data_IF_294954986270
#
_entry.id   IF_294954986270
#
_cell.length_a   1.000
_cell.length_b   1.000
_cell.length_c   1.000
_cell.angle_alpha   90.00
_cell.angle_beta   90.00
_cell.angle_gamma   90.00
#
_symmetry.space_group_name_H-M   'P 1'
#
loop_
_entity.id
_entity.type
_entity.pdbx_description
1 polymer ?
#
# COMPACT_ATOMS: atom_id res chain seq x y z
N UNK A 1 -6.61 -25.57 -0.87
CA UNK A 1 -5.76 -26.14 -1.25
C UNK A 1 -4.11 -25.60 -1.48
N UNK A 2 -3.30 -26.34 -1.58
CA UNK A 2 -2.11 -25.45 -1.14
C UNK A 2 -2.04 -24.74 -2.67
N UNK A 3 -1.88 -23.57 -2.77
CA UNK A 3 -1.46 -22.77 -4.61
C UNK A 3 -0.08 -23.61 -5.05
N UNK A 4 -0.61 -24.20 -5.67
CA UNK A 4 0.94 -24.63 -6.54
C UNK A 4 1.69 -23.21 -7.26
N UNK A 5 2.46 -23.19 -6.68
CA UNK A 5 3.80 -22.18 -7.07
C UNK A 5 4.04 -22.86 -8.87
N UNK A 6 4.20 -21.17 -9.35
CA UNK A 6 3.94 -21.42 -10.79
C UNK A 6 6.22 -22.03 -10.84
N UNK A 7 6.23 -22.76 -11.67
CA UNK A 7 7.63 -23.32 -11.99
C UNK A 7 8.58 -22.15 -12.25
N UNK A 8 8.34 -20.87 -12.93
CA UNK A 8 8.58 -19.98 -13.07
C UNK A 8 9.57 -18.85 -11.81
N UNK A 9 8.22 -18.90 -10.91
CA UNK A 9 8.72 -18.32 -9.51
C UNK A 9 9.80 -19.37 -8.80
N UNK A 10 10.01 -20.60 -8.81
CA UNK A 10 10.92 -21.32 -8.17
C UNK A 10 12.82 -21.15 -9.30
N UNK A 11 12.06 -20.81 -10.36
CA UNK A 11 13.65 -20.66 -11.04
C UNK A 11 13.52 -19.06 -11.15
N UNK A 12 13.08 -18.26 -10.43
CA UNK A 12 13.59 -17.12 -10.00
C UNK A 12 13.51 -16.84 -8.32
N UNK A 13 13.42 -17.14 -7.78
CA UNK A 13 13.97 -17.77 -6.32
C UNK A 13 15.47 -18.22 -6.44
N UNK A 14 16.03 -19.51 -7.46
CA UNK A 14 17.45 -19.85 -7.26
C UNK A 14 18.18 -18.91 -8.49
N UNK A 15 17.95 -17.70 -8.75
CA UNK A 15 18.56 -16.97 -9.77
C UNK A 15 19.50 -15.87 -8.34
N UNK A 16 20.96 -15.10 -9.50
CA UNK A 16 21.26 -14.26 -8.73
C UNK A 16 20.24 -12.83 -9.19
N UNK A 17 19.89 -12.57 -8.25
CA UNK A 17 18.48 -11.44 -8.79
C UNK A 17 19.32 -9.94 -8.89
N UNK A 18 20.37 -9.79 -8.45
CA UNK A 18 20.68 -7.98 -8.30
C UNK A 18 20.73 -7.53 -9.43
N UNK A 19 20.61 -7.96 -10.66
CA UNK A 19 20.67 -7.10 -12.06
C UNK A 19 19.44 -7.47 -12.56
N UNK A 20 18.67 -8.76 -12.86
CA UNK A 20 17.80 -9.27 -13.69
C UNK A 20 16.34 -8.79 -13.59
N UNK A 21 16.19 -8.51 -12.10
CA UNK A 21 14.80 -9.14 -11.70
C UNK A 21 13.67 -8.22 -12.29
N UNK A 22 14.07 -7.37 -12.42
CA UNK A 22 13.05 -5.99 -12.92
C UNK A 22 12.21 -6.69 -14.18
N UNK A 23 12.47 -6.88 -15.13
CA UNK A 23 11.97 -7.60 -16.55
C UNK A 23 11.19 -8.65 -16.19
N UNK A 24 11.79 -9.87 -15.66
CA UNK A 24 10.98 -11.12 -15.28
C UNK A 24 10.09 -10.55 -14.15
N UNK A 25 10.42 -10.00 -13.43
CA UNK A 25 9.04 -9.61 -12.05
C UNK A 25 7.95 -8.74 -12.61
N UNK A 26 8.38 -7.74 -13.72
CA UNK A 26 7.36 -7.52 -14.31
C UNK A 26 6.49 -8.49 -15.41
N UNK A 27 7.09 -9.12 -15.85
CA UNK A 27 6.35 -10.19 -16.87
C UNK A 27 5.38 -11.12 -15.77
N UNK A 28 5.80 -11.57 -14.93
CA UNK A 28 5.33 -12.41 -13.88
C UNK A 28 4.04 -11.46 -13.28
N UNK A 29 3.63 -10.19 -12.95
CA UNK A 29 2.90 -9.32 -12.47
C UNK A 29 1.82 -9.38 -13.57
N UNK A 30 2.45 -9.03 -14.75
CA UNK A 30 1.36 -8.96 -15.63
C UNK A 30 0.90 -10.07 -16.23
N UNK A 31 1.40 -11.18 -16.72
CA UNK A 31 1.03 -12.66 -16.01
C UNK A 31 0.18 -12.77 -15.44
N UNK A 32 0.20 -12.80 -14.14
CA UNK A 32 -1.10 -13.06 -12.80
C UNK A 32 -1.95 -11.96 -12.64
N UNK A 33 -1.92 -10.64 -13.06
CA UNK A 33 -2.27 -9.81 -12.36
C UNK A 33 -3.15 -8.40 -13.37
N UNK A 34 -2.46 -8.20 -14.27
CA UNK A 34 -2.78 -7.71 -15.27
C UNK A 34 -2.08 -6.53 -15.94
N UNK A 35 -2.15 -5.47 -16.73
CA UNK A 35 -1.40 -4.89 -17.18
C UNK A 35 -0.55 -3.99 -16.13
N UNK A 36 0.81 -3.80 -15.87
CA UNK A 36 1.91 -2.80 -14.98
C UNK A 36 1.84 -1.41 -15.11
N UNK A 37 1.29 -0.43 -13.95
CA UNK A 37 1.40 0.59 -14.45
C UNK A 37 2.66 1.64 -13.30
N UNK A 38 2.77 2.41 -14.06
CA UNK A 38 4.06 3.56 -12.96
C UNK A 38 3.35 4.90 -13.34
N UNK A 39 3.81 5.68 -12.33
CA UNK A 39 2.77 7.13 -12.00
C UNK A 39 4.42 8.09 -12.47
N UNK A 40 4.44 9.10 -13.62
CA UNK A 40 5.07 9.85 -13.92
C UNK A 40 5.66 11.06 -12.84
N UNK A 41 5.06 10.51 -11.88
CA UNK A 41 5.68 11.64 -10.45
C UNK A 41 6.68 10.98 -9.57
N UNK A 42 6.30 9.76 -9.53
CA UNK A 42 7.35 8.55 -8.71
C UNK A 42 8.04 8.05 -9.92
N UNK A 43 9.50 8.03 -9.30
CA UNK A 43 10.43 7.32 -9.41
C UNK A 43 10.82 7.64 -11.07
N UNK A 44 10.20 9.05 -11.77
CA UNK A 44 10.63 8.98 -13.41
C UNK A 44 9.71 8.44 -13.79
N UNK A 45 8.38 7.72 -13.86
CA UNK A 45 7.71 6.76 -14.14
C UNK A 45 7.89 5.60 -14.19
N UNK A 46 8.89 5.05 -13.56
CA UNK A 46 9.48 3.61 -13.28
C UNK A 46 8.39 2.76 -12.67
N UNK A 47 8.07 1.37 -13.51
CA UNK A 47 7.10 0.52 -13.00
C UNK A 47 7.79 -0.02 -11.87
N UNK A 48 8.93 -0.79 -11.57
CA UNK A 48 9.76 -1.10 -10.51
C UNK A 48 10.49 -0.38 -9.80
N UNK A 49 10.54 -0.27 -8.60
CA UNK A 49 10.88 1.16 -7.45
C UNK A 49 12.11 -0.30 -6.98
N UNK A 50 12.98 0.02 -6.68
CA UNK A 50 14.01 -0.93 -5.68
C UNK A 50 14.09 -0.05 -4.27
N UNK A 51 13.48 -0.61 -3.26
CA UNK A 51 13.63 -0.07 -1.63
C UNK A 51 13.94 -0.43 -1.01
N UNK A 52 15.46 0.31 0.02
CA UNK A 52 16.25 -0.12 0.47
C UNK A 52 16.70 1.19 1.33
N UNK A 53 17.13 0.99 2.69
CA UNK A 53 17.41 1.81 3.58
C UNK A 53 18.36 2.49 2.97
N UNK A 54 18.26 3.70 2.97
CA UNK A 54 19.22 5.45 2.61
C UNK A 54 19.58 6.21 3.46
N UNK A 55 20.76 6.46 4.03
CA UNK A 55 20.85 7.74 5.52
C UNK A 55 20.35 8.77 4.71
N UNK A 56 20.62 9.11 3.22
CA UNK A 56 19.99 10.44 3.21
C UNK A 56 18.40 10.99 3.46
N UNK A 57 17.54 9.26 3.44
CA UNK A 57 16.63 9.58 4.12
C UNK A 57 15.45 8.40 4.92
N UNK A 58 16.49 9.32 5.82
CA UNK A 58 16.22 8.21 7.26
C UNK A 58 15.29 8.97 8.32
N UNK A 59 14.74 9.51 7.73
CA UNK A 59 13.43 10.26 9.08
C UNK A 59 11.98 10.49 8.27
N UNK A 60 11.71 10.47 6.81
CA UNK A 60 10.97 10.96 6.19
C UNK A 60 9.73 9.66 6.58
N UNK A 61 8.24 10.29 6.33
CA UNK A 61 6.96 9.32 6.23
C UNK A 61 6.81 9.27 4.80
N UNK A 62 7.79 8.33 4.82
CA UNK A 62 7.78 7.81 2.96
C UNK A 62 9.10 6.34 2.92
N UNK A 63 8.34 5.77 1.57
CA UNK A 63 8.50 4.01 1.32
C UNK A 63 10.27 4.14 1.31
N UNK A 64 11.24 5.28 1.27
CA UNK A 64 12.59 4.97 1.72
C UNK A 64 13.16 5.62 3.10
N UNK A 65 12.10 5.77 3.89
CA UNK A 65 12.54 5.93 5.37
C UNK A 65 12.72 4.73 5.96
N UNK A 66 13.87 4.68 6.81
CA UNK A 66 14.50 3.25 7.21
C UNK A 66 14.12 3.55 8.84
N UNK A 67 13.97 4.56 9.58
CA UNK A 67 14.05 4.96 11.17
C UNK A 67 12.95 5.15 11.44
N UNK A 68 11.06 5.24 10.49
CA UNK A 68 10.23 5.87 10.75
C UNK A 68 8.94 4.40 10.10
N UNK A 69 8.46 4.25 11.10
CA UNK A 69 7.45 3.38 10.40
C UNK A 69 6.47 3.95 9.21
N UNK A 70 6.49 3.23 8.19
CA UNK A 70 5.45 3.92 7.78
C UNK A 70 3.89 3.29 7.96
N UNK A 71 3.36 4.21 8.33
CA UNK A 71 1.34 4.08 8.74
C UNK A 71 0.93 3.25 7.81
N UNK A 72 -0.36 2.71 8.35
CA UNK A 72 -1.14 2.24 7.74
C UNK A 72 -1.86 2.66 6.40
N UNK A 73 -1.39 2.23 4.94
CA UNK A 73 -2.06 2.55 4.54
C UNK A 73 -2.79 2.01 2.67
N UNK A 74 -3.39 2.83 2.17
CA UNK A 74 -3.23 1.63 0.64
C UNK A 74 -2.83 2.58 -0.27
N UNK A 75 -2.34 2.12 -1.45
CA UNK A 75 -0.80 2.60 -2.54
C UNK A 75 -1.76 3.73 -3.09
N UNK A 76 -1.04 5.02 -3.34
CA UNK A 76 -1.47 6.12 -3.58
C UNK A 76 -3.07 6.44 -3.65
N UNK A 77 -3.12 6.41 -2.62
CA UNK A 77 -4.76 6.63 -1.97
C UNK A 77 -5.36 7.65 -2.21
N UNK A 78 -4.36 8.93 -2.62
CA UNK A 78 -5.01 10.41 -3.39
C UNK A 78 -5.17 10.55 -5.06
N UNK A 79 -4.31 9.44 -5.37
CA UNK A 79 -4.73 9.27 -6.77
C UNK A 79 -5.80 8.98 -7.57
N UNK A 80 -6.08 10.09 -8.75
CA UNK A 80 -7.40 9.64 -9.54
C UNK A 80 -7.41 8.02 -10.16
N UNK A 81 -6.35 7.78 -10.19
CA UNK A 81 -6.34 5.56 -10.92
C UNK A 81 -5.09 5.27 -9.37
N UNK A 82 -6.28 4.26 -8.74
CA UNK A 82 -5.70 3.82 -8.08
C UNK A 82 -4.88 2.44 -8.86
N UNK A 83 -3.32 1.92 -8.28
CA UNK A 83 -3.28 0.20 -8.36
C UNK A 83 -4.34 -0.47 -7.92
N UNK A 84 -4.80 -1.63 -8.42
CA UNK A 84 -5.86 -2.74 -8.10
C UNK A 84 -4.61 -3.43 -7.86
N UNK A 85 -3.49 -3.69 -7.57
CA UNK A 85 -2.43 -4.42 -6.87
C UNK A 85 -1.42 -3.79 -6.81
N UNK A 86 -0.86 -4.60 -5.58
CA UNK A 86 0.58 -4.04 -5.44
C UNK A 86 1.71 -5.27 -5.00
N UNK A 87 2.95 -5.34 -5.59
CA UNK A 87 3.73 -6.53 -5.70
C UNK A 87 5.08 -6.19 -4.91
N UNK A 88 5.37 -7.14 -4.27
CA UNK A 88 6.04 -6.57 -3.17
C UNK A 88 7.14 -8.49 -3.81
N UNK A 89 8.45 -7.86 -3.76
CA UNK A 89 9.54 -9.14 -3.76
C UNK A 89 10.78 -9.12 -3.02
N UNK A 90 10.78 -9.60 -1.96
CA UNK A 90 12.08 -9.51 -1.57
C UNK A 90 13.33 -9.83 -2.09
N UNK A 91 14.13 -8.84 -1.92
CA UNK A 91 15.26 -9.20 -2.81
C UNK A 91 16.46 -9.77 -1.64
N UNK A 92 16.29 -8.67 -0.45
CA UNK A 92 17.26 -9.16 1.02
C UNK A 92 16.37 -8.83 1.53
N UNK A 93 16.53 -10.00 2.87
CA UNK A 93 15.97 -9.67 3.96
C UNK A 93 16.69 -8.75 5.20
N UNK A 94 16.01 -8.55 5.96
CA UNK A 94 17.06 -7.61 7.15
C UNK A 94 17.49 -8.82 7.98
N UNK A 95 19.03 -8.71 8.32
CA UNK A 95 20.06 -9.46 8.94
C UNK A 95 19.54 -9.70 10.09
N UNK A 96 18.21 -8.39 10.45
CA UNK A 96 18.51 -8.76 12.04
C UNK A 96 17.03 -9.32 12.23
N UNK A 97 16.34 -9.68 11.35
CA UNK A 97 15.08 -10.38 11.52
C UNK A 97 14.25 -9.09 11.89
N UNK A 98 14.28 -8.32 12.59
CA UNK A 98 13.14 -6.75 12.83
C UNK A 98 12.14 -6.43 11.69
N UNK A 99 12.45 -6.10 10.66
CA UNK A 99 11.86 -5.42 9.94
C UNK A 99 10.49 -6.32 9.17
N UNK A 100 9.25 -5.17 9.87
CA UNK A 100 8.20 -6.49 9.21
C UNK A 100 6.96 -5.44 8.27
N UNK A 101 6.38 -6.05 7.85
CA UNK A 101 4.92 -5.30 6.76
C UNK A 101 3.63 -5.96 7.61
N UNK A 102 2.95 -5.07 7.97
CA UNK A 102 2.18 -5.16 8.18
C UNK A 102 0.47 -5.29 7.45
N UNK A 103 -0.40 -5.87 7.26
CA UNK A 103 -1.35 -6.26 6.54
C UNK A 103 -2.79 -6.18 6.95
N UNK A 104 -4.01 -5.13 6.94
CA UNK A 104 -5.17 -4.60 7.15
C UNK A 104 -6.24 -5.13 6.38
N UNK A 105 -6.75 -6.37 6.70
CA UNK A 105 -7.85 -6.53 5.33
C UNK A 105 -9.12 -5.59 5.71
N UNK A 106 -9.71 -4.93 4.82
CA UNK A 106 -11.32 -4.53 4.95
C UNK A 106 -11.84 -5.37 5.31
N UNK A 107 -12.12 -6.71 5.36
CA UNK A 107 -13.26 -7.62 6.13
C UNK A 107 -13.18 -7.90 7.44
N UNK A 108 -11.76 -7.52 7.88
CA UNK A 108 -11.45 -7.90 9.27
C UNK A 108 -12.17 -6.33 9.97
N UNK A 109 -11.67 -5.18 9.58
CA UNK A 109 -12.13 -3.81 10.09
C UNK A 109 -13.54 -4.19 9.54
N UNK A 110 -14.40 -4.20 8.94
CA UNK A 110 -15.65 -4.46 9.39
C UNK A 110 -16.93 -4.98 10.15
N UNK A 111 -16.23 -6.35 10.48
CA UNK A 111 -16.67 -6.79 11.68
C UNK A 111 -16.54 -6.29 12.60
N UNK A 112 -15.61 -5.33 12.95
CA UNK A 112 -15.57 -4.29 14.17
C UNK A 112 -15.84 -2.96 13.89
N UNK A 113 -16.90 -2.59 12.54
CA UNK A 113 -17.26 -1.46 12.68
C UNK A 113 -19.14 -1.96 12.43
N UNK A 114 -19.50 -0.82 13.46
CA UNK A 114 -21.23 -0.88 12.91
C UNK A 114 -21.79 -0.60 11.98
N UNK A 115 -22.93 -1.24 11.13
CA UNK A 115 -23.35 -0.51 10.28
C UNK A 115 -24.10 0.81 10.22
N UNK A 116 -23.93 1.87 11.06
CA UNK A 116 -23.71 3.06 11.13
C UNK A 116 -22.91 3.89 11.18
N UNK A 117 -21.56 3.24 11.17
CA UNK A 117 -20.05 3.85 10.96
C UNK A 117 -19.59 3.11 9.79
N UNK A 118 -20.02 1.97 8.75
CA UNK A 118 -19.41 1.60 7.74
C UNK A 118 -20.54 2.85 6.84
N UNK A 119 -21.67 3.10 7.03
CA UNK A 119 -22.82 3.97 6.39
C UNK A 119 -21.81 5.14 6.79
N UNK A 120 -21.42 5.15 7.54
CA UNK A 120 -20.25 6.82 7.42
C UNK A 120 -19.35 7.03 6.66
N UNK A 121 -18.90 5.85 6.88
CA UNK A 121 -17.62 5.62 5.53
C UNK A 121 -17.89 5.39 4.19
N UNK A 122 -19.20 5.12 4.28
CA UNK A 122 -19.88 5.34 2.18
C UNK A 122 -20.15 6.37 1.88
N UNK A 123 -20.30 7.45 2.61
CA UNK A 123 -21.03 8.96 2.19
C UNK A 123 -20.39 9.91 2.94
N UNK A 124 -19.33 9.86 3.81
CA UNK A 124 -18.80 10.90 4.43
C UNK A 124 -17.17 11.07 3.81
N UNK A 125 -17.20 12.45 2.83
CA UNK A 125 -16.18 12.21 1.98
C UNK A 125 -14.68 13.09 2.95
N UNK A 126 -13.62 12.85 3.23
CA UNK A 126 -11.97 13.27 3.48
C UNK A 126 -11.29 14.06 2.40
N UNK A 127 -10.66 14.61 2.85
CA UNK A 127 -9.90 15.46 1.96
C UNK A 127 -8.42 14.63 2.01
N UNK A 128 -8.16 13.90 0.54
CA UNK A 128 -7.31 13.13 0.49
C UNK A 128 -5.56 13.96 -0.38
N UNK A 129 -4.61 14.16 0.51
CA UNK A 129 -3.56 14.85 0.26
C UNK A 129 -2.55 14.25 -0.79
N UNK A 130 -1.64 14.85 -1.74
CA UNK A 130 -1.18 14.28 -2.41
C UNK A 130 0.48 13.94 -1.05
N UNK A 131 1.02 13.00 -1.07
CA UNK A 131 2.97 13.02 -0.35
C UNK A 131 3.48 13.38 -1.52
N UNK A 132 3.22 13.73 -2.43
CA UNK A 132 4.27 14.49 -3.87
C UNK A 132 4.65 15.91 -3.00
N UNK A 133 5.45 15.88 -2.13
CA UNK A 133 6.15 17.17 -2.07
C UNK A 133 6.12 18.61 -3.10
N UNK A 134 5.80 19.64 -2.63
CA UNK A 134 6.02 20.70 -3.49
C UNK A 134 7.08 20.93 -4.22
N UNK A 135 6.55 20.45 -5.53
CA UNK A 135 7.92 20.76 -6.65
C UNK A 135 6.75 21.31 -7.88
N UNK A 136 7.73 22.04 -8.78
CA UNK A 136 6.94 22.84 -10.02
C UNK A 136 6.62 21.69 -10.57
N UNK A 137 7.18 20.79 -10.82
CA UNK A 137 6.77 19.14 -11.42
C UNK A 137 5.20 18.97 -11.11
N UNK A 138 4.85 18.96 -10.18
CA UNK A 138 3.75 18.03 -9.43
C UNK A 138 2.54 18.95 -8.97
N UNK A 139 2.39 20.35 -10.05
CA UNK A 139 1.61 21.12 -9.89
C UNK A 139 0.35 21.28 -10.40
N UNK A 140 0.24 19.87 -11.14
CA UNK A 140 -1.23 19.40 -12.24
C UNK A 140 -1.21 17.80 -11.80
N UNK A 141 -0.76 17.38 -10.63
CA UNK A 141 -1.45 15.93 -10.47
C UNK A 141 -3.27 16.17 -10.28
N UNK A 142 -4.16 15.30 -10.71
CA UNK A 142 -5.35 15.25 -10.11
C UNK A 142 -5.32 14.29 -9.48
N UNK A 143 -5.46 14.74 -8.60
CA UNK A 143 -5.49 14.49 -6.61
C UNK A 143 -7.21 14.21 -6.55
N UNK A 144 -7.63 13.19 -6.14
CA UNK A 144 -8.68 12.73 -5.72
C UNK A 144 -9.37 13.61 -4.26
N UNK A 145 -9.75 14.95 -4.70
CA UNK A 145 -10.14 15.26 -3.32
C UNK A 145 -11.29 15.30 -3.15
N UNK A 146 -12.14 15.25 -1.62
CA UNK A 146 -13.45 14.87 -1.29
C UNK A 146 -13.69 13.09 -1.92
N UNK A 147 -12.98 11.84 -1.26
CA UNK A 147 -13.19 10.89 -1.85
C UNK A 147 -13.80 9.94 -0.03
N UNK A 148 -14.55 9.21 0.12
CA UNK A 148 -14.85 8.41 0.61
C UNK A 148 -13.91 7.40 1.40
N UNK A 149 -13.98 6.68 2.80
CA UNK A 149 -12.78 5.38 3.05
C UNK A 149 -13.27 4.10 2.39
N UNK A 150 -15.14 4.16 2.33
CA UNK A 150 -15.50 3.04 1.28
C UNK A 150 -16.02 3.38 0.50
N UNK A 151 -16.19 2.67 -0.51
CA UNK A 151 -16.21 3.00 -1.78
C UNK A 151 -16.98 1.92 -2.70
N UNK A 152 -17.67 2.07 -3.82
CA UNK A 152 -17.89 0.65 -4.52
C UNK A 152 -19.46 0.13 -4.17
N UNK A 153 -19.38 -1.28 -4.13
CA UNK A 153 -20.65 -2.11 -3.87
C UNK A 153 -20.84 -1.87 -1.76
N UNK A 154 -21.78 -1.12 -1.60
CA UNK A 154 -21.97 -1.53 0.04
C UNK A 154 -21.88 -2.66 0.83
N UNK A 155 -22.08 -3.97 -0.02
CA UNK A 155 -22.00 -5.36 0.93
C UNK A 155 -20.67 -5.83 0.67
N UNK A 156 -19.78 -5.12 -0.55
CA UNK A 156 -18.83 -5.79 -0.57
C UNK A 156 -17.81 -4.88 -0.93
N UNK A 157 -17.56 -3.60 -0.44
CA UNK A 157 -16.74 -2.09 -0.34
C UNK A 157 -15.47 -1.99 -0.67
N UNK A 158 -14.99 -1.04 -1.59
CA UNK A 158 -13.76 -1.04 -1.69
C UNK A 158 -12.83 -0.17 -0.43
N UNK A 159 -11.91 0.22 -0.28
CA UNK A 159 -11.08 0.38 0.84
C UNK A 159 -10.06 1.93 0.30
N UNK A 160 -9.88 2.75 0.86
CA UNK A 160 -9.37 4.07 0.19
C UNK A 160 -8.72 4.62 1.30
N UNK A 161 -7.93 4.23 2.25
CA UNK A 161 -7.42 4.61 3.52
C UNK A 161 -5.54 5.05 4.02
N UNK A 162 -5.23 6.41 3.99
CA UNK A 162 -4.04 6.78 4.45
C UNK A 162 -4.08 7.55 5.10
N UNK A 163 -4.11 7.56 6.66
CA UNK A 163 -4.17 8.48 8.18
C UNK A 163 -3.76 9.74 8.07
N UNK A 164 -2.44 9.44 7.18
CA UNK A 164 -1.16 10.34 6.97
C UNK A 164 -1.95 11.77 6.20
N UNK A 165 -1.93 11.74 5.48
CA UNK A 165 -2.54 12.12 4.21
C UNK A 165 -3.99 12.46 4.04
N UNK A 166 -4.56 12.26 4.80
CA UNK A 166 -6.04 12.29 5.22
C UNK A 166 -6.47 13.42 6.01
N UNK A 167 -7.28 14.17 5.92
CA UNK A 167 -7.95 15.78 6.17
C UNK A 167 -9.68 15.06 6.94
N UNK A 168 -9.91 15.09 7.59
CA UNK A 168 -11.05 14.87 8.39
C UNK A 168 -11.93 16.56 8.14
N UNK A 169 -13.46 16.44 7.45
CA UNK A 169 -14.08 17.76 7.52
C UNK A 169 -14.78 17.99 8.78
N UNK A 170 -14.96 16.90 10.00
CA UNK A 170 -15.57 17.28 10.95
C UNK A 170 -15.15 16.27 12.44
N UNK A 171 -15.31 16.90 13.96
CA UNK A 171 -14.75 16.12 14.57
C UNK A 171 -15.28 14.81 14.77
N UNK A 172 -16.47 14.32 13.94
CA UNK A 172 -17.06 13.01 13.98
C UNK A 172 -15.88 12.07 13.11
N UNK A 173 -16.16 12.95 11.77
CA UNK A 173 -14.96 12.11 11.10
C UNK A 173 -13.67 11.54 11.42
N UNK A 174 -13.19 12.58 11.64
CA UNK A 174 -11.34 12.30 13.00
C UNK A 174 -11.97 11.13 13.68
N UNK A 175 -12.80 11.62 14.53
CA UNK A 175 -12.98 10.39 15.49
C UNK A 175 -13.15 8.94 15.45
N UNK A 176 -14.02 9.08 14.14
CA UNK A 176 -14.33 7.64 13.40
C UNK A 176 -12.54 7.24 12.73
N UNK A 177 -12.17 8.13 11.67
CA UNK A 177 -10.82 7.61 11.44
C UNK A 177 -10.09 7.28 12.26
N UNK A 178 -9.69 8.12 13.33
CA UNK A 178 -8.80 7.20 14.68
C UNK A 178 -8.92 6.23 14.89
N UNK A 179 -10.33 5.97 15.03
CA UNK A 179 -10.93 4.78 15.67
C UNK A 179 -10.92 3.32 14.51
N UNK A 180 -11.03 3.76 13.33
CA UNK A 180 -10.83 2.93 12.02
C UNK A 180 -9.04 2.62 11.90
N UNK A 181 -8.14 3.56 11.85
CA UNK A 181 -6.66 3.56 12.19
C UNK A 181 -6.98 2.34 13.26
N UNK A 182 -7.29 2.68 14.71
CA UNK A 182 -6.47 1.79 16.15
C UNK A 182 -7.47 0.31 15.43
N UNK A 183 -8.22 0.21 15.03
CA UNK A 183 -8.88 -1.14 14.05
C UNK A 183 -8.11 -1.99 13.65
N UNK A 184 -7.36 -1.32 12.40
CA UNK A 184 -6.42 -1.73 11.45
C UNK A 184 -4.91 -1.95 12.05
N UNK A 185 -4.78 -1.65 12.96
CA UNK A 185 -3.35 -1.86 13.41
C UNK A 185 -3.17 -3.43 14.32
N UNK A 186 -4.60 -3.87 14.38
CA UNK A 186 -5.11 -5.09 14.80
C UNK A 186 -4.97 -5.97 14.29
N UNK A 187 -3.63 -6.29 13.55
CA UNK A 187 -3.15 -7.10 12.84
C UNK A 187 -1.62 -7.57 13.33
N UNK A 188 -1.33 -9.03 12.89
CA UNK A 188 -0.17 -9.46 12.72
C UNK A 188 1.04 -9.14 11.96
N UNK A 189 1.97 -9.32 12.45
CA UNK A 189 3.09 -8.63 11.26
C UNK A 189 3.39 -10.03 10.62
N UNK A 190 3.80 -9.60 8.99
CA UNK A 190 4.29 -10.48 7.99
C UNK A 190 5.74 -10.26 8.27
N UNK A 191 6.40 -11.48 8.36
CA UNK A 191 8.31 -11.33 7.63
C UNK A 191 8.63 -11.89 6.36
N UNK A 192 9.13 -10.94 5.01
CA UNK A 192 9.26 -11.37 3.93
C UNK A 192 10.60 -11.83 3.94
N UNK A 193 11.05 -13.40 3.84
CA UNK A 193 12.48 -13.96 3.40
C UNK A 193 12.75 -13.66 1.95
N UNK A 194 14.09 -13.46 1.88
CA UNK A 194 14.60 -13.29 0.54
C UNK A 194 14.10 -14.40 -0.51
N UNK A 195 13.24 -13.82 -1.91
CA UNK A 195 12.49 -14.35 -2.55
C UNK A 195 10.96 -14.67 -2.00
N UNK A 196 10.51 -14.49 -1.42
CA UNK A 196 9.23 -13.96 -1.30
C UNK A 196 8.80 -12.93 -1.47
N UNK A 197 7.38 -13.49 -2.64
CA UNK A 197 6.45 -12.27 -3.06
C UNK A 197 5.12 -12.14 -2.32
N UNK A 198 5.00 -11.39 -2.30
CA UNK A 198 3.68 -10.48 -1.78
C UNK A 198 3.35 -10.08 -2.22
N UNK A 199 1.81 -10.67 -2.68
CA UNK A 199 0.81 -9.88 -3.53
C UNK A 199 -0.32 -9.21 -3.04
N UNK A 200 -0.49 -8.03 -3.03
CA UNK A 200 -1.53 -7.14 -1.92
C UNK A 200 -2.90 -6.30 -2.99
N UNK A 201 -4.08 -7.01 -2.89
CA UNK A 201 -5.17 -6.07 -3.04
C UNK A 201 -5.33 -4.92 -2.89
N UNK A 202 -4.98 -3.99 -3.35
CA UNK A 202 -4.52 -2.87 -2.86
C UNK A 202 -6.11 -1.77 -2.13
N UNK A 203 -7.19 -2.32 -3.18
CA UNK A 203 -8.54 -2.28 -2.94
C UNK A 203 -9.38 -2.93 -1.20
N UNK A 204 -8.79 -3.64 -1.24
CA UNK A 204 -9.16 -4.70 0.13
C UNK A 204 -8.09 -4.11 1.30
N UNK A 205 -6.91 -3.68 1.06
CA UNK A 205 -6.12 -4.05 2.00
C UNK A 205 -5.29 -2.76 2.50
N UNK A 206 -4.82 -2.49 3.58
CA UNK A 206 -4.27 -1.45 3.75
C UNK A 206 -2.95 -2.24 4.19
N UNK A 207 -1.52 -1.68 4.45
CA UNK A 207 -0.51 -2.36 4.35
C UNK A 207 0.25 -1.32 5.34
N UNK A 208 1.39 -1.80 5.90
CA UNK A 208 2.62 -0.46 6.54
C UNK A 208 3.97 -1.50 6.63
N UNK A 209 4.08 -1.00 7.40
CA UNK A 209 6.27 -1.46 7.50
C UNK A 209 6.63 -1.11 8.86
N UNK A 210 7.37 -1.76 9.86
CA UNK A 210 7.90 -1.17 10.43
C UNK A 210 9.36 -0.39 10.12
N UNK A 211 9.68 0.39 11.09
CA UNK A 211 11.11 1.25 11.53
C UNK A 211 11.89 -0.11 10.91
#
# INVERSE_FOLDING_TARGET
APIEIDPLVERLAGMHLEMCAEPELVRLATALLGEPIGYRQESEGCIVNNFFPQQAHSRGATSDSFDTELDLHTENAFHAVLPDYLVLLCLRQDPDAEAVTYIASIERILERLTFKEQSFFLTEPYNFLSDYGPTEKNQRIDINRHQTILYGDPDAPFFRFDPHFMLAFSSRAQQLMDKLRAIAWEVEPVRLNRGDMLIIDNRRTAHARSP
#
